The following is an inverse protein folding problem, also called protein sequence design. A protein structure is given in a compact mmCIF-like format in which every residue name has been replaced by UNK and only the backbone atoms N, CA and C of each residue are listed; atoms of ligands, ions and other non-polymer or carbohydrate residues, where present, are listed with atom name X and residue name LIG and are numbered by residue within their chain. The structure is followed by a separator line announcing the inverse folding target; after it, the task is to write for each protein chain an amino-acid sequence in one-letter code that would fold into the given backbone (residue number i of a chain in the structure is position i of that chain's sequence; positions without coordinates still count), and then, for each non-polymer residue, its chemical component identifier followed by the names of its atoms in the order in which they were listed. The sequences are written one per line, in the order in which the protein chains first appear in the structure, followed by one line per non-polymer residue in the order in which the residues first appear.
data_IF_852120687943
#
_entry.id   IF_852120687943
#
_cell.length_a   1.000
_cell.length_b   1.000
_cell.length_c   1.000
_cell.angle_alpha   90.00
_cell.angle_beta   90.00
_cell.angle_gamma   90.00
#
_symmetry.space_group_name_H-M   'P 1'
#
loop_
_entity.id
_entity.type
_entity.pdbx_description
1 polymer ?
#
# COMPACT_ATOMS: atom_id res chain seq x y z
N UNK A 1 25.26 22.12 -31.32
CA UNK A 1 25.43 21.92 -29.79
C UNK A 1 24.50 20.80 -29.45
N UNK A 2 25.09 19.81 -29.22
CA UNK A 2 23.81 18.69 -29.34
C UNK A 2 23.61 18.37 -27.64
N UNK A 3 22.39 18.74 -27.22
CA UNK A 3 22.02 18.55 -25.90
C UNK A 3 21.58 17.07 -25.15
N UNK A 4 22.12 16.45 -24.82
CA UNK A 4 21.58 14.94 -24.76
C UNK A 4 20.89 15.31 -23.03
N UNK A 5 19.70 15.08 -22.80
CA UNK A 5 18.71 14.92 -22.17
C UNK A 5 18.88 13.77 -21.29
N UNK A 6 19.10 13.60 -20.45
CA UNK A 6 19.21 12.09 -19.76
C UNK A 6 18.12 12.01 -18.72
N UNK A 7 17.26 10.67 -19.17
CA UNK A 7 15.94 10.57 -18.75
C UNK A 7 16.81 10.20 -16.41
N UNK A 8 15.85 11.44 -15.99
CA UNK A 8 15.76 10.73 -14.70
C UNK A 8 15.02 9.69 -14.21
N UNK A 9 15.64 8.39 -14.38
CA UNK A 9 15.19 7.16 -13.84
C UNK A 9 14.70 7.39 -12.29
N UNK A 10 13.72 7.86 -12.27
CA UNK A 10 13.47 8.06 -10.22
C UNK A 10 12.36 6.51 -10.05
N UNK A 11 13.43 5.80 -9.99
CA UNK A 11 12.56 4.67 -8.99
C UNK A 11 12.16 5.02 -7.81
N UNK A 12 10.54 4.55 -8.51
CA UNK A 12 10.26 4.20 -6.56
C UNK A 12 10.24 2.95 -6.15
N UNK A 13 11.53 2.98 -6.01
CA UNK A 13 12.53 1.96 -4.74
C UNK A 13 11.72 2.41 -3.40
N UNK A 14 10.97 1.33 -2.95
CA UNK A 14 9.99 1.18 -2.22
C UNK A 14 11.12 0.28 -1.19
N UNK A 15 11.39 0.71 0.53
CA UNK A 15 12.23 0.57 1.30
C UNK A 15 11.63 -0.54 1.82
N UNK A 16 11.20 -1.12 1.60
CA UNK A 16 10.49 -2.34 1.90
C UNK A 16 9.21 -3.23 0.51
N UNK A 17 10.34 -3.66 -0.25
CA UNK A 17 9.68 -4.72 -1.49
C UNK A 17 8.60 -5.17 -1.13
N UNK A 18 8.20 -6.05 0.13
CA UNK A 18 7.42 -7.52 0.66
C UNK A 18 5.88 -7.06 1.12
N UNK A 19 6.01 -5.50 1.53
CA UNK A 19 5.09 -4.76 2.30
C UNK A 19 3.58 -5.13 1.66
N UNK A 20 3.21 -5.37 0.66
CA UNK A 20 2.57 -5.31 -0.33
C UNK A 20 2.08 -6.87 0.08
N UNK A 21 2.83 -7.82 -0.15
CA UNK A 21 2.65 -9.21 0.06
C UNK A 21 2.39 -9.56 1.21
N UNK A 22 2.85 -8.97 2.44
CA UNK A 22 2.54 -8.89 3.87
C UNK A 22 0.98 -8.43 4.11
N UNK A 23 0.35 -7.56 3.51
CA UNK A 23 -0.37 -6.36 3.51
C UNK A 23 -1.47 -7.65 2.80
N UNK A 24 -1.17 -8.22 1.99
CA UNK A 24 -2.29 -9.59 1.15
C UNK A 24 -2.33 -10.33 1.88
N UNK A 25 -1.79 -11.23 2.53
CA UNK A 25 -1.57 -12.14 3.89
C UNK A 25 -2.61 -11.84 4.68
N UNK A 26 -2.76 -10.45 5.14
CA UNK A 26 -3.46 -10.04 6.39
C UNK A 26 -4.71 -10.12 5.82
N UNK A 27 -4.62 -10.02 4.78
CA UNK A 27 -6.21 -9.51 4.62
C UNK A 27 -7.03 -10.84 3.99
N UNK A 28 -6.28 -11.54 3.41
CA UNK A 28 -6.61 -12.98 3.38
C UNK A 28 -7.10 -13.59 5.06
N UNK A 29 -6.29 -13.31 5.48
CA UNK A 29 -6.60 -14.28 7.05
C UNK A 29 -7.49 -13.75 7.72
N UNK A 30 -7.29 -12.32 7.96
CA UNK A 30 -8.31 -11.68 9.02
C UNK A 30 -9.57 -11.52 8.33
N UNK A 31 -9.68 -11.10 6.84
CA UNK A 31 -11.21 -10.44 6.37
C UNK A 31 -12.04 -11.32 5.31
N UNK A 32 -11.01 -12.69 4.89
CA UNK A 32 -11.49 -13.53 3.87
C UNK A 32 -11.17 -12.35 2.33
N UNK A 33 -10.47 -11.63 2.49
CA UNK A 33 -10.05 -10.54 0.96
C UNK A 33 -9.29 -11.48 0.37
N UNK A 34 -9.17 -11.94 -1.12
CA UNK A 34 -8.55 -12.29 -1.96
C UNK A 34 -8.32 -11.32 -2.74
N UNK A 35 -7.22 -10.67 -2.73
CA UNK A 35 -6.79 -9.15 -3.20
C UNK A 35 -6.74 -9.20 -5.18
N UNK A 36 -7.58 -8.77 -5.21
CA UNK A 36 -7.62 -8.57 -7.25
C UNK A 36 -5.98 -7.83 -7.73
N UNK A 37 -6.19 -6.23 -7.11
CA UNK A 37 -5.25 -5.29 -7.21
C UNK A 37 -5.59 -4.20 -6.21
N UNK A 38 -4.38 -3.35 -6.19
CA UNK A 38 -3.90 -2.50 -4.95
C UNK A 38 -4.49 -0.69 -5.49
N UNK A 39 -5.05 0.00 -5.17
CA UNK A 39 -4.24 1.49 -5.24
C UNK A 39 -4.59 2.37 -4.22
N UNK A 40 -4.32 3.55 -4.64
CA UNK A 40 -3.47 4.65 -3.79
C UNK A 40 -2.42 3.83 -2.95
N UNK A 41 -1.46 3.85 -3.18
CA UNK A 41 -0.38 2.91 -2.60
C UNK A 41 0.91 4.09 -2.45
N UNK A 42 1.61 4.24 -0.98
CA UNK A 42 2.02 4.79 -1.11
C UNK A 42 3.14 4.10 0.37
N UNK A 43 4.26 4.66 0.39
CA UNK A 43 5.28 4.72 1.54
C UNK A 43 5.89 6.01 1.56
N UNK A 44 5.84 6.49 3.27
CA UNK A 44 5.87 7.86 3.22
C UNK A 44 7.07 7.30 4.86
N UNK A 45 7.02 9.10 5.18
CA UNK A 45 8.07 9.13 6.41
C UNK A 45 7.26 10.31 6.97
N UNK A 46 6.83 9.79 8.24
CA UNK A 46 6.04 10.71 8.93
C UNK A 46 7.06 10.37 10.75
N UNK A 47 8.01 12.08 10.88
CA UNK A 47 7.90 11.98 12.35
C UNK A 47 9.49 10.85 12.37
N UNK A 48 10.30 10.58 11.36
CA UNK A 48 11.35 9.58 11.28
C UNK A 48 10.59 8.11 11.69
N UNK A 49 9.31 8.11 11.71
CA UNK A 49 8.51 6.36 10.95
C UNK A 49 7.95 6.51 9.76
N UNK A 50 8.44 5.07 9.29
CA UNK A 50 8.45 4.91 8.24
C UNK A 50 6.11 4.43 7.88
N UNK A 51 5.44 4.77 7.66
CA UNK A 51 4.20 4.65 7.05
C UNK A 51 3.97 4.19 5.55
N UNK A 52 2.97 2.80 5.76
CA UNK A 52 2.57 2.51 4.50
C UNK A 52 1.08 2.43 4.48
N UNK A 53 0.77 3.24 3.35
CA UNK A 53 -0.74 2.83 2.91
C UNK A 53 -1.51 2.18 1.49
N UNK A 54 -1.94 1.57 1.73
CA UNK A 54 -2.94 1.24 0.17
C UNK A 54 -4.66 0.91 0.66
N UNK A 55 -4.81 0.68 -0.96
CA UNK A 55 -6.44 0.65 -0.97
C UNK A 55 -6.74 -0.95 -1.71
N UNK A 56 -7.02 -1.81 -0.89
CA UNK A 56 -6.84 -3.50 -1.56
C UNK A 56 -8.50 -3.69 -2.18
N UNK A 57 -8.54 -3.98 -3.33
CA UNK A 57 -10.20 -4.40 -4.59
C UNK A 57 -9.73 -5.88 -3.91
N UNK A 58 -10.92 -6.18 -3.12
CA UNK A 58 -11.00 -7.80 -3.29
C UNK A 58 -11.47 -8.04 -4.98
N UNK A 59 -11.74 -9.84 -4.88
CA UNK A 59 -12.26 -10.28 -6.04
C UNK A 59 -13.61 -10.06 -6.33
N UNK A 60 -14.01 -10.22 -4.55
CA UNK A 60 -15.63 -10.13 -4.13
C UNK A 60 -16.31 -9.04 -4.25
N UNK A 61 -15.65 -7.87 -4.77
CA UNK A 61 -16.06 -6.59 -4.93
C UNK A 61 -15.88 -5.37 -3.68
N UNK A 62 -15.39 -5.97 -2.36
CA UNK A 62 -14.86 -5.28 -1.51
C UNK A 62 -14.00 -4.40 -1.78
N UNK A 63 -14.10 -3.37 -0.59
CA UNK A 63 -12.32 -2.68 -0.81
C UNK A 63 -12.25 -2.51 0.77
N UNK A 64 -10.83 -2.36 1.12
CA UNK A 64 -10.12 -2.11 2.38
C UNK A 64 -9.37 -1.22 2.13
N UNK A 65 -9.20 -0.09 3.23
CA UNK A 65 -7.98 1.00 3.17
C UNK A 65 -7.20 0.03 4.37
N UNK A 66 -5.80 -0.01 3.79
CA UNK A 66 -4.92 -0.42 4.94
C UNK A 66 -4.01 0.66 5.49
N UNK A 67 -3.39 0.63 6.21
CA UNK A 67 -2.37 1.74 7.14
C UNK A 67 -1.25 0.79 8.33
N UNK A 68 0.06 1.19 7.88
CA UNK A 68 1.00 0.46 9.35
C UNK A 68 1.52 1.85 9.26
N UNK A 69 1.93 2.03 10.25
CA UNK A 69 2.90 3.05 11.01
C UNK A 69 4.32 2.28 11.97
N UNK A 70 5.22 1.76 11.23
CA UNK A 70 6.31 1.35 12.14
C UNK A 70 6.51 2.51 13.29
N UNK A 71 6.56 1.91 14.61
CA UNK A 71 7.43 0.17 14.85
C UNK A 71 5.85 -1.01 14.77
N UNK A 72 4.72 -0.81 14.36
CA UNK A 72 3.54 -1.42 14.66
C UNK A 72 4.07 -2.80 13.31
N UNK A 73 3.31 -3.71 14.14
CA UNK A 73 3.50 -5.36 13.01
C UNK A 73 2.62 -5.86 12.24
N UNK A 74 1.77 -4.97 11.96
CA UNK A 74 0.26 -5.53 11.51
C UNK A 74 -0.31 -4.28 10.97
N UNK A 75 -0.65 -4.62 9.90
CA UNK A 75 -1.72 -3.18 9.16
C UNK A 75 -2.91 -3.08 9.74
N UNK A 76 -3.58 -2.06 10.35
CA UNK A 76 -4.91 -1.54 10.65
C UNK A 76 -5.46 -1.67 9.09
N UNK A 77 -6.85 -2.60 9.14
CA UNK A 77 -7.39 -2.79 8.51
C UNK A 77 -9.42 -2.18 8.57
N UNK A 78 -9.58 -1.17 7.68
CA UNK A 78 -10.73 -0.88 7.39
C UNK A 78 -11.57 -0.87 6.69
N UNK A 79 -12.79 -1.46 6.46
CA UNK A 79 -13.91 -1.92 5.00
C UNK A 79 -14.26 -0.55 4.69
N UNK A 80 -14.74 -0.31 3.54
CA UNK A 80 -14.28 0.85 2.88
C UNK A 80 -16.00 0.65 2.46
N UNK A 81 -16.61 1.04 3.42
CA UNK A 81 -18.51 1.56 3.14
C UNK A 81 -18.61 2.30 2.17
N UNK A 82 -19.70 3.06 1.86
CA UNK A 82 -20.14 4.38 0.62
C UNK A 82 -19.79 5.32 1.37
N UNK A 83 -19.74 5.70 2.82
CA UNK A 83 -19.19 7.12 3.47
C UNK A 83 -17.58 7.52 3.89
N UNK A 84 -16.71 7.79 3.04
CA UNK A 84 -15.92 8.53 2.76
C UNK A 84 -15.02 8.00 3.55
N UNK A 85 -14.15 7.16 2.44
CA UNK A 85 -12.30 6.37 2.95
C UNK A 85 -11.75 7.95 2.30
#
# INVERSE_FOLDING_TARGET
MLVTVAPLAGRAQSSDPDWLDRLSRQLAAERGCAVEYYVNIGESELAGRRTFHARAQCTDGRQFDASLIEPAASFSLSECGVQLC
#
